data_IF_710704169066
#
_entry.id   IF_710704169066
#
_cell.length_a   1.000
_cell.length_b   1.000
_cell.length_c   1.000
_cell.angle_alpha   90.00
_cell.angle_beta   90.00
_cell.angle_gamma   90.00
#
_symmetry.space_group_name_H-M   'P 1'
#
loop_
_entity.id
_entity.type
_entity.pdbx_description
1 polymer ?
#
# COMPACT_ATOMS: atom_id res chain seq x y z
N UNK A 1 -0.01 -23.27 1.01
CA UNK A 1 0.33 -22.14 0.29
C UNK A 1 -0.30 -21.04 0.31
N UNK A 2 0.81 -20.40 1.00
CA UNK A 2 0.39 -19.15 1.27
C UNK A 2 0.34 -17.75 0.07
N UNK A 3 -0.84 -17.60 0.11
CA UNK A 3 -0.86 -16.30 -0.76
C UNK A 3 -1.98 -15.12 -0.09
N UNK A 4 -1.26 -14.27 0.25
CA UNK A 4 -1.52 -12.99 0.30
C UNK A 4 -2.64 -12.53 -0.45
N UNK A 5 -3.76 -11.71 -0.24
CA UNK A 5 -4.05 -11.05 -1.05
C UNK A 5 -4.04 -9.24 -0.55
N UNK A 6 -4.13 -8.84 -2.05
CA UNK A 6 -3.57 -7.16 -1.25
C UNK A 6 -4.99 -6.42 -1.90
N UNK A 7 -5.17 -5.37 -1.09
CA UNK A 7 -6.65 -4.61 -1.29
C UNK A 7 -6.27 -2.77 -1.17
N UNK A 8 -6.77 -2.43 -1.76
CA UNK A 8 -7.06 -1.05 -1.86
C UNK A 8 -7.84 -0.22 -1.09
N UNK A 9 -7.24 0.50 -0.16
CA UNK A 9 -8.71 1.73 0.26
C UNK A 9 -9.55 2.29 -0.49
N UNK A 10 -10.70 2.53 -0.47
CA UNK A 10 -11.47 3.44 -1.81
C UNK A 10 -12.31 4.14 -0.38
N UNK A 11 -12.23 5.40 -0.67
CA UNK A 11 -13.31 5.98 0.73
C UNK A 11 -14.59 6.54 -0.54
N UNK A 12 -15.19 7.18 0.51
CA UNK A 12 -17.02 7.26 0.84
C UNK A 12 -17.26 7.57 -1.17
N UNK A 13 -16.51 8.48 -1.94
CA UNK A 13 -16.70 8.82 -3.19
C UNK A 13 -16.56 7.88 -4.24
N UNK A 14 -16.02 6.96 -3.71
CA UNK A 14 -15.37 5.90 -4.65
C UNK A 14 -13.90 6.13 -5.22
N UNK A 15 -13.10 7.15 -4.92
CA UNK A 15 -11.88 6.95 -5.36
C UNK A 15 -11.19 6.64 -4.17
N UNK A 16 -10.17 5.96 -5.45
CA UNK A 16 -8.92 4.57 -5.19
C UNK A 16 -7.68 5.79 -5.21
N UNK A 17 -7.01 6.15 -3.83
CA UNK A 17 -6.16 7.52 -3.84
C UNK A 17 -4.82 6.29 -3.86
N UNK A 18 -4.68 5.15 -4.18
CA UNK A 18 -4.00 3.73 -4.48
C UNK A 18 -3.49 3.43 -5.53
N UNK A 19 -4.70 3.51 -6.39
CA UNK A 19 -4.27 3.36 -8.28
C UNK A 19 -3.85 4.32 -8.36
N UNK A 20 -4.69 5.75 -8.09
CA UNK A 20 -4.23 6.73 -8.86
C UNK A 20 -2.48 7.79 -8.85
N UNK A 21 -2.17 6.91 -7.11
CA UNK A 21 -0.62 7.35 -6.69
C UNK A 21 0.24 6.45 -7.82
N UNK A 22 -0.23 4.89 -7.93
CA UNK A 22 0.47 4.04 -8.81
C UNK A 22 0.73 4.60 -10.15
N UNK A 23 -0.19 5.23 -10.39
CA UNK A 23 -0.35 5.44 -12.14
C UNK A 23 0.16 6.94 -12.37
N UNK A 24 0.01 7.78 -11.32
CA UNK A 24 0.69 8.84 -11.76
C UNK A 24 1.66 9.71 -10.92
N UNK A 25 2.10 9.02 -10.19
CA UNK A 25 3.50 9.68 -9.14
C UNK A 25 4.44 8.32 -9.51
N UNK A 26 4.30 6.95 -9.96
CA UNK A 26 5.15 6.26 -9.79
C UNK A 26 5.60 5.99 -11.71
N UNK A 27 6.76 5.74 -11.99
CA UNK A 27 7.73 5.84 -13.08
C UNK A 27 6.98 4.28 -13.80
N UNK A 28 7.61 4.10 -14.85
CA UNK A 28 7.44 2.66 -15.76
C UNK A 28 7.94 1.15 -14.74
N UNK A 29 9.05 2.52 -14.21
CA UNK A 29 10.30 1.20 -13.85
C UNK A 29 9.65 0.73 -12.45
N UNK A 30 9.64 1.64 -11.82
CA UNK A 30 8.84 1.75 -10.01
C UNK A 30 7.56 1.20 -10.56
N UNK A 31 6.43 0.92 -11.36
CA UNK A 31 5.24 0.21 -11.30
C UNK A 31 5.83 -1.23 -11.39
N UNK A 32 6.28 -1.58 -12.39
CA UNK A 32 7.14 -2.80 -12.64
C UNK A 32 7.80 -3.47 -11.27
N UNK A 33 8.74 -2.67 -10.69
CA UNK A 33 9.39 -3.06 -9.62
C UNK A 33 8.42 -3.31 -8.22
N UNK A 34 7.27 -2.56 -8.11
CA UNK A 34 6.51 -2.89 -7.13
C UNK A 34 5.65 -4.37 -7.51
N UNK A 35 5.05 -4.63 -8.32
CA UNK A 35 4.27 -5.43 -9.41
C UNK A 35 5.41 -6.78 -8.58
N UNK A 36 6.33 -6.65 -9.46
CA UNK A 36 7.14 -7.93 -8.88
C UNK A 36 7.47 -8.01 -7.40
N UNK A 37 8.09 -7.07 -6.54
CA UNK A 37 7.95 -7.35 -5.06
C UNK A 37 6.67 -7.81 -4.78
N UNK A 38 5.45 -7.34 -4.75
CA UNK A 38 4.58 -7.71 -4.43
C UNK A 38 3.99 -8.68 -4.72
N UNK A 39 4.10 -9.63 -5.62
CA UNK A 39 4.33 -11.06 -6.50
C UNK A 39 5.26 -12.06 -5.22
N UNK A 40 5.97 -12.05 -4.68
CA UNK A 40 7.38 -11.83 -3.72
C UNK A 40 6.75 -12.10 -2.65
N UNK A 41 6.46 -11.08 -2.01
CA UNK A 41 5.63 -10.77 -0.83
C UNK A 41 4.08 -11.84 -0.76
N UNK A 42 3.51 -12.00 -1.61
CA UNK A 42 2.24 -12.45 -2.20
C UNK A 42 2.74 -13.97 -1.50
N UNK A 43 3.33 -14.73 -1.70
CA UNK A 43 3.90 -16.44 -1.09
C UNK A 43 4.74 -16.26 -0.59
N UNK A 44 5.37 -15.41 0.46
CA UNK A 44 5.67 -15.45 1.68
C UNK A 44 4.91 -15.44 2.65
N UNK A 45 5.33 -16.08 4.11
CA UNK A 45 4.08 -15.77 5.17
C UNK A 45 4.77 -15.14 6.09
N UNK A 46 6.04 -14.94 6.06
CA UNK A 46 6.44 -13.73 7.31
C UNK A 46 7.25 -12.68 6.25
N UNK A 47 6.69 -11.29 6.71
CA UNK A 47 7.40 -10.60 5.89
C UNK A 47 8.70 -9.32 6.61
N UNK A 48 9.58 -8.85 6.37
CA UNK A 48 10.66 -9.00 6.91
C UNK A 48 11.51 -7.67 6.59
N UNK A 49 12.51 -7.16 7.06
CA UNK A 49 13.26 -5.83 6.29
C UNK A 49 14.18 -6.88 5.76
N UNK A 50 14.24 -5.94 4.63
CA UNK A 50 14.33 -4.42 4.03
C UNK A 50 13.13 -4.55 3.24
N UNK A 51 12.45 -5.01 2.83
CA UNK A 51 11.09 -4.95 2.00
C UNK A 51 10.24 -4.73 3.02
N UNK A 52 10.02 -4.86 4.45
CA UNK A 52 8.47 -4.19 4.89
C UNK A 52 9.45 -4.29 6.68
N UNK A 53 8.65 -2.85 7.08
CA UNK A 53 9.11 -2.73 8.56
C UNK A 53 7.08 -2.38 9.05
N UNK A 54 7.29 -3.11 10.27
CA UNK A 54 5.96 -2.33 10.87
C UNK A 54 6.54 -0.70 11.57
N UNK A 55 5.67 -0.10 11.68
CA UNK A 55 5.60 1.85 11.96
C UNK A 55 5.65 1.31 13.40
N UNK A 56 6.74 2.25 13.90
CA UNK A 56 6.62 1.99 15.46
C UNK A 56 5.74 3.37 15.93
N UNK A 57 5.50 3.35 17.62
CA UNK A 57 4.58 4.59 17.94
C UNK A 57 3.77 3.94 18.11
N UNK A 58 2.51 4.31 19.52
CA UNK A 58 1.34 3.85 19.63
C UNK A 58 0.45 4.65 18.47
N UNK A 59 0.60 5.27 18.13
CA UNK A 59 -0.45 5.91 16.96
C UNK A 59 -0.55 5.27 16.17
N UNK A 60 0.73 4.59 15.40
CA UNK A 60 1.01 3.81 14.19
C UNK A 60 0.51 2.44 14.45
N UNK A 61 0.63 2.01 15.41
CA UNK A 61 0.06 0.23 16.28
C UNK A 61 -0.46 -0.46 15.30
N UNK A 62 -0.04 -1.34 14.74
CA UNK A 62 -0.81 -2.22 13.67
C UNK A 62 -0.59 -2.21 12.11
N UNK A 63 0.12 -0.95 12.16
CA UNK A 63 0.67 -0.12 10.57
C UNK A 63 1.75 -0.66 10.27
N UNK A 64 2.07 -1.01 9.09
CA UNK A 64 3.47 -0.97 8.54
C UNK A 64 3.61 -0.61 7.08
N UNK A 65 4.65 -1.07 6.63
CA UNK A 65 5.31 -0.29 4.96
C UNK A 65 6.03 -1.25 4.23
N UNK A 66 5.51 -1.62 3.23
CA UNK A 66 6.12 -2.26 1.99
C UNK A 66 7.43 -1.15 1.31
N UNK A 67 8.36 -1.44 1.51
CA UNK A 67 9.72 -0.35 0.99
C UNK A 67 10.20 -0.88 -0.14
N UNK A 68 10.06 -0.27 -1.26
CA UNK A 68 10.86 -0.46 -2.84
C UNK A 68 11.69 1.04 -2.69
N UNK A 69 13.10 0.36 -3.32
CA UNK A 69 13.70 0.98 -3.37
C UNK A 69 13.27 2.35 -5.00
N UNK A 70 13.58 3.46 -5.09
CA UNK A 70 12.82 4.24 -6.31
C UNK A 70 14.26 4.19 -7.06
N UNK A 71 13.62 4.78 -8.57
CA UNK A 71 14.53 4.57 -9.73
C UNK A 71 15.30 5.36 -9.87
N UNK A 72 15.13 6.84 -9.18
CA UNK A 72 16.10 7.93 -8.95
C UNK A 72 16.32 7.92 -6.96
N UNK A 73 16.84 6.96 -6.48
CA UNK A 73 16.58 6.92 -5.19
C UNK A 73 16.12 7.63 -4.36
N UNK A 74 15.03 7.86 -4.52
CA UNK A 74 13.81 8.42 -3.90
C UNK A 74 13.02 7.09 -3.37
N UNK A 75 13.24 6.61 -2.39
CA UNK A 75 12.58 5.33 -1.57
C UNK A 75 11.01 5.69 -1.93
N UNK A 76 10.36 4.23 -2.27
CA UNK A 76 8.70 4.66 -2.23
C UNK A 76 8.59 3.51 -0.87
N UNK A 77 7.52 3.76 -0.13
CA UNK A 77 6.58 3.37 0.88
C UNK A 77 5.34 3.37 0.76
N UNK A 78 4.68 1.90 1.01
CA UNK A 78 3.21 1.72 0.33
C UNK A 78 2.82 1.45 2.20
N UNK A 79 2.03 2.45 2.50
CA UNK A 79 1.62 1.73 4.35
C UNK A 79 0.29 1.38 4.13
N UNK A 80 0.16 0.50 5.02
CA UNK A 80 -1.29 -0.54 5.36
C UNK A 80 -1.19 -1.05 6.15
N UNK A 81 -2.16 -2.26 6.48
CA UNK A 81 -2.51 -2.87 7.45
C UNK A 81 -2.67 -4.40 7.29
N UNK A 82 -2.38 -5.22 8.13
CA UNK A 82 -2.73 -6.56 8.37
C UNK A 82 -4.26 -6.77 8.42
N UNK A 83 -4.95 -7.43 7.76
CA UNK A 83 -6.79 -7.71 8.46
C UNK A 83 -6.53 -8.81 9.56
N UNK A 84 -6.36 -8.49 10.98
CA UNK A 84 -6.42 -9.40 11.52
C UNK A 84 -7.88 -10.03 11.77
N UNK A 85 -8.61 -9.81 11.31
CA UNK A 85 -10.40 -10.55 11.21
C UNK A 85 -10.49 -11.26 10.20
N UNK A 86 -9.33 -11.03 9.17
CA UNK A 86 -9.77 -11.93 8.06
C UNK A 86 -9.22 -13.63 8.33
N UNK A 87 -9.88 -13.90 7.40
CA UNK A 87 -9.29 -15.85 7.54
C UNK A 87 -8.17 -16.11 6.73
N UNK A 88 -8.28 -15.39 5.64
CA UNK A 88 -6.81 -15.27 4.63
C UNK A 88 -6.03 -14.39 5.25
N UNK A 89 -4.85 -14.67 4.52
CA UNK A 89 -4.01 -13.74 4.93
C UNK A 89 -4.06 -12.16 3.78
N UNK A 90 -4.44 -11.10 4.65
CA UNK A 90 -4.91 -9.77 3.52
C UNK A 90 -4.31 -8.36 3.75
N UNK A 91 -3.50 -8.04 3.38
CA UNK A 91 -3.38 -6.98 3.49
C UNK A 91 -3.65 -5.41 2.86
N UNK A 92 -4.14 -4.40 3.28
CA UNK A 92 -4.83 -3.59 2.57
C UNK A 92 -4.15 -2.57 2.87
N UNK A 93 -3.93 -1.92 1.77
CA UNK A 93 -2.98 -0.39 1.23
C UNK A 93 -4.10 0.80 1.67
N UNK A 94 -3.34 1.82 2.43
CA UNK A 94 -3.61 2.94 3.25
C UNK A 94 -3.72 4.12 2.27
N UNK A 95 -2.22 4.24 1.98
CA UNK A 95 -1.59 5.03 1.10
C UNK A 95 0.23 4.79 0.40
N UNK A 96 0.15 5.37 -0.67
CA UNK A 96 1.70 5.15 -1.26
C UNK A 96 2.21 6.44 -1.12
N UNK A 97 3.32 6.38 -0.65
CA UNK A 97 4.55 7.77 -0.25
C UNK A 97 5.88 7.80 -0.63
N UNK A 98 6.17 8.76 -0.81
CA UNK A 98 7.76 8.74 -0.78
C UNK A 98 8.77 8.94 0.61
N UNK A 99 10.03 8.70 0.52
CA UNK A 99 10.03 8.67 2.34
C UNK A 99 11.87 9.33 1.71
N UNK A 100 12.37 10.20 2.13
CA UNK A 100 13.72 10.52 2.03
C UNK A 100 14.25 11.16 3.43
N UNK A 101 14.07 12.38 3.64
CA UNK A 101 14.17 12.30 5.13
C UNK A 101 13.04 12.52 6.12
N UNK A 102 12.21 13.26 5.31
CA UNK A 102 10.46 12.77 5.58
C UNK A 102 9.66 12.64 4.78
N UNK A 103 8.47 12.05 5.27
CA UNK A 103 7.74 11.61 4.24
C UNK A 103 7.21 12.47 3.37
N UNK A 104 6.73 12.46 2.03
CA UNK A 104 5.93 12.96 0.78
C UNK A 104 4.97 12.45 0.27
N UNK A 105 4.08 12.65 0.49
CA UNK A 105 3.37 14.13 1.53
C UNK A 105 3.63 13.68 2.75
N UNK A 106 4.09 15.31 3.57
CA UNK A 106 4.51 15.01 4.83
C UNK A 106 3.34 14.45 6.02
N UNK A 107 2.37 14.30 5.58
CA UNK A 107 1.65 13.96 6.88
C UNK A 107 0.70 12.27 6.10
N UNK A 108 1.59 11.91 5.54
CA UNK A 108 1.28 10.53 4.94
C UNK A 108 0.47 9.60 5.66
N UNK A 109 1.87 9.50 7.11
CA UNK A 109 1.28 8.07 8.04
C UNK A 109 -0.02 8.86 8.93
N UNK A 110 -0.17 10.21 9.11
CA UNK A 110 -1.46 10.55 9.49
C UNK A 110 -2.90 10.32 8.33
N UNK A 111 -2.16 10.27 7.70
CA UNK A 111 -3.43 9.77 6.57
C UNK A 111 -3.89 8.59 6.48
N UNK A 112 -2.95 7.86 6.66
CA UNK A 112 -2.97 5.93 6.80
C UNK A 112 -3.93 5.82 8.07
N UNK A 113 -3.58 6.70 9.31
CA UNK A 113 -4.13 5.95 10.37
C UNK A 113 -6.06 6.51 10.33
N UNK A 114 -6.04 7.83 9.69
CA UNK A 114 -7.40 8.46 9.58
C UNK A 114 -8.29 7.43 8.35
N UNK A 115 -7.54 7.37 7.26
CA UNK A 115 -8.25 6.18 6.10
C UNK A 115 -8.39 4.87 7.07
N UNK A 116 -7.50 4.10 7.99
CA UNK A 116 -7.85 3.08 8.64
C UNK A 116 -8.88 3.43 9.55
N UNK A 117 -9.41 4.01 10.12
CA UNK A 117 -10.42 4.84 10.72
C UNK A 117 -11.39 4.71 9.99
N UNK A 118 -11.43 5.20 8.86
CA UNK A 118 -12.55 5.63 7.93
C UNK A 118 -13.31 3.84 7.76
N UNK A 119 -12.42 2.61 7.77
CA UNK A 119 -12.46 1.61 7.62
C UNK A 119 -13.18 0.76 8.43
N UNK A 120 -12.52 0.74 9.70
CA UNK A 120 -12.87 0.35 10.85
C UNK A 120 -14.90 0.94 10.86
N UNK A 121 -14.76 2.13 10.50
CA UNK A 121 -15.99 2.51 11.44
C UNK A 121 -17.19 2.65 9.86
N UNK A 122 -16.65 1.83 8.54
CA UNK A 122 -17.45 1.63 7.74
C UNK A 122 -17.58 2.94 7.07
N UNK A 123 -17.01 3.87 6.71
CA UNK A 123 -17.19 4.69 6.10
C UNK A 123 -16.39 4.69 4.93
N UNK A 124 -15.63 3.88 4.59
CA UNK A 124 -14.79 3.19 3.44
C UNK A 124 -14.71 1.86 3.13
N UNK A 125 -14.56 1.45 2.00
CA UNK A 125 -14.31 0.05 1.97
C UNK A 125 -13.03 -0.01 1.23
N UNK A 126 -12.93 -1.61 0.62
CA UNK A 126 -11.75 -1.78 -0.13
C UNK A 126 -12.04 -2.43 -1.21
N UNK A 127 -11.01 -2.31 -2.01
CA UNK A 127 -10.79 -2.88 -3.51
C UNK A 127 -9.99 -3.63 -3.66
N UNK A 128 -9.64 -4.96 -4.07
CA UNK A 128 -8.88 -5.91 -4.72
C UNK A 128 -7.56 -5.26 -5.64
N UNK A 129 -6.35 -5.20 -4.78
CA UNK A 129 -5.75 -4.31 -5.90
C UNK A 129 -5.66 -4.96 -7.20
N UNK A 130 -4.73 -4.47 -8.44
CA UNK A 130 -4.96 -4.84 -9.49
C UNK A 130 -4.09 -4.58 -9.99
N UNK A 131 -2.73 -5.65 -10.46
CA UNK A 131 -1.07 -5.31 -10.43
C UNK A 131 -1.30 -5.02 -12.03
N UNK A 132 -2.43 -5.62 -12.72
CA UNK A 132 -1.57 -4.58 -14.37
C UNK A 132 -2.74 -3.43 -14.32
N UNK A 133 -2.86 -2.66 -13.51
CA UNK A 133 -4.20 -1.61 -13.73
C UNK A 133 -3.82 -0.65 -14.65
N UNK A 134 -2.19 -0.36 -14.94
CA UNK A 134 -1.95 0.26 -16.26
C UNK A 134 -2.33 -0.16 -17.57
N UNK A 135 -2.72 -1.51 -17.58
CA UNK A 135 -3.18 -1.79 -18.54
C UNK A 135 -4.95 -1.28 -19.14
N UNK A 136 -5.56 -1.44 -18.02
CA UNK A 136 -7.18 -0.79 -18.26
C UNK A 136 -7.13 0.72 -18.81
N UNK A 137 -6.02 1.38 -18.14
CA UNK A 137 -6.01 2.88 -18.35
C UNK A 137 -5.88 3.46 -19.75
N UNK A 138 -5.12 2.68 -20.52
CA UNK A 138 -4.85 2.77 -21.81
C UNK A 138 -5.98 2.67 -22.51
N UNK A 139 -6.99 2.34 -22.04
CA UNK A 139 -8.10 2.13 -23.45
C UNK A 139 -9.28 3.65 -23.04
N UNK A 140 -8.57 3.98 -22.14
CA UNK A 140 -9.20 5.46 -22.49
C UNK A 140 -8.31 6.39 -22.75
#
# INVERSE_FOLDING_TARGET
MIDWKFFDFVNSAGTNPIAKWYRKKLSVQEQSDLVELLTILQKKRVWGEPEYKTLSGEKYRGLGEIRLKGDQGVPLRLVGFRDPNSAVFKFTFLIGCFHQKTYDPPNALDTAVDRKKDLDNERATTFEHEFDADEETDEE
#
